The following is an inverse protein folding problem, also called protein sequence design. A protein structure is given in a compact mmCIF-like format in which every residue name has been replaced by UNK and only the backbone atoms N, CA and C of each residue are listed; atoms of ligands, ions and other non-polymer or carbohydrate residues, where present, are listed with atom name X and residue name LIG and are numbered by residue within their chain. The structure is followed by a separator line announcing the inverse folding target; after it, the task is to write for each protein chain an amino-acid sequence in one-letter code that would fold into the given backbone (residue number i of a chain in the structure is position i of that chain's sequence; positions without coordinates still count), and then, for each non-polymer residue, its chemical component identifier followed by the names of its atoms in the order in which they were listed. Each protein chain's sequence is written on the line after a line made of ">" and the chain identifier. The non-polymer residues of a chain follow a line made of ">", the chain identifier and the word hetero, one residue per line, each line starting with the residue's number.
data_IF_457857819648
#
_entry.id   IF_457857819648
#
_cell.length_a   1.000
_cell.length_b   1.000
_cell.length_c   1.000
_cell.angle_alpha   90.00
_cell.angle_beta   90.00
_cell.angle_gamma   90.00
#
_symmetry.space_group_name_H-M   'P 1'
#
loop_
_entity.id
_entity.type
_entity.pdbx_description
1 polymer ?
#
# COMPACT_ATOMS: atom_id res chain seq x y z
N UNK A 1 10.65 -58.68 -18.87
CA UNK A 1 9.80 -60.06 -20.04
C UNK A 1 8.74 -59.37 -20.23
N UNK A 2 8.27 -59.22 -21.63
CA UNK A 2 7.10 -59.15 -22.49
C UNK A 2 6.31 -57.92 -21.53
N UNK A 3 6.49 -56.69 -23.18
CA UNK A 3 6.25 -56.73 -24.44
C UNK A 3 5.05 -56.50 -25.19
N UNK A 4 5.11 -55.42 -25.53
CA UNK A 4 4.37 -54.64 -26.91
C UNK A 4 3.12 -55.44 -27.26
N UNK A 5 1.80 -54.36 -27.13
CA UNK A 5 1.14 -54.18 -28.28
C UNK A 5 0.56 -52.93 -28.75
N UNK A 6 0.97 -52.48 -29.74
CA UNK A 6 0.42 -51.56 -30.68
C UNK A 6 -1.35 -51.50 -31.26
N UNK A 7 -1.97 -51.23 -30.87
CA UNK A 7 -3.37 -51.02 -32.10
C UNK A 7 -3.35 -49.55 -32.65
N UNK A 8 -3.41 -49.01 -34.09
CA UNK A 8 -4.17 -48.30 -34.33
C UNK A 8 -5.45 -48.41 -34.95
N UNK A 9 -6.35 -47.78 -34.97
CA UNK A 9 -7.56 -47.13 -35.73
C UNK A 9 -8.36 -45.80 -34.75
N UNK A 10 -8.07 -45.06 -36.49
CA UNK A 10 -9.18 -44.63 -37.05
C UNK A 10 -10.15 -43.22 -36.43
N UNK A 11 -9.71 -42.34 -36.95
CA UNK A 11 -10.64 -41.16 -37.73
C UNK A 11 -12.01 -40.87 -37.27
N UNK A 12 -12.27 -39.30 -37.50
CA UNK A 12 -13.53 -39.31 -37.57
C UNK A 12 -14.30 -38.42 -36.36
N UNK A 13 -14.60 -37.11 -36.90
CA UNK A 13 -15.52 -36.58 -35.39
C UNK A 13 -15.50 -35.24 -35.14
N UNK A 14 -15.03 -33.95 -36.03
CA UNK A 14 -14.69 -32.52 -35.32
C UNK A 14 -16.58 -32.31 -34.82
N UNK A 15 -16.81 -31.61 -33.63
CA UNK A 15 -17.54 -30.51 -33.92
C UNK A 15 -16.92 -29.54 -33.33
N UNK A 16 -16.82 -28.32 -34.26
CA UNK A 16 -16.76 -26.73 -33.75
C UNK A 16 -16.58 -26.47 -32.43
N UNK A 17 -15.76 -25.99 -31.92
CA UNK A 17 -15.46 -25.23 -30.79
C UNK A 17 -15.27 -24.05 -30.77
N UNK A 18 -16.33 -22.67 -31.27
CA UNK A 18 -16.11 -21.14 -31.22
C UNK A 18 -15.22 -21.22 -29.34
N UNK A 19 -14.56 -20.12 -29.61
CA UNK A 19 -13.64 -19.78 -27.79
C UNK A 19 -12.65 -19.36 -28.11
N UNK A 20 -12.23 -18.12 -28.34
CA UNK A 20 -11.37 -16.81 -27.20
C UNK A 20 -10.52 -17.15 -28.20
N UNK A 21 -9.38 -16.44 -29.12
CA UNK A 21 -8.42 -15.71 -28.98
C UNK A 21 -8.28 -14.38 -28.50
N UNK A 22 -7.95 -13.97 -27.26
CA UNK A 22 -7.67 -12.87 -26.55
C UNK A 22 -6.19 -13.00 -26.25
N UNK A 23 -5.43 -12.14 -27.12
CA UNK A 23 -3.62 -12.16 -26.34
C UNK A 23 -2.83 -12.25 -27.59
N UNK A 24 -3.01 -11.65 -28.84
CA UNK A 24 -2.01 -10.87 -29.85
C UNK A 24 -1.57 -9.44 -29.57
N UNK A 25 -0.75 -9.26 -29.13
CA UNK A 25 0.34 -7.78 -29.21
C UNK A 25 -0.47 -6.43 -30.14
N UNK A 26 -1.13 -5.66 -30.55
CA UNK A 26 -1.12 -4.69 -31.52
C UNK A 26 0.23 -4.78 -32.70
N UNK A 27 1.54 -5.26 -31.86
CA UNK A 27 2.67 -5.28 -32.66
C UNK A 27 2.58 -6.04 -33.67
N UNK A 28 2.17 -7.29 -33.30
CA UNK A 28 2.11 -8.43 -34.28
C UNK A 28 0.94 -8.07 -35.42
N UNK A 29 -0.06 -7.49 -35.19
CA UNK A 29 -0.75 -7.65 -35.92
C UNK A 29 -0.68 -6.35 -36.90
N UNK A 30 0.41 -5.30 -36.62
CA UNK A 30 0.98 -4.43 -37.47
C UNK A 30 2.04 -5.14 -38.47
N UNK A 31 3.08 -5.53 -38.07
CA UNK A 31 3.85 -6.57 -38.83
C UNK A 31 2.89 -7.46 -40.06
N UNK A 32 1.93 -8.30 -39.30
CA UNK A 32 1.68 -9.52 -40.81
C UNK A 32 0.91 -8.43 -41.73
N UNK A 33 0.23 -7.33 -41.66
CA UNK A 33 -0.76 -6.28 -42.35
C UNK A 33 0.05 -5.63 -43.56
N UNK A 34 1.50 -5.19 -42.76
CA UNK A 34 2.86 -4.28 -43.66
C UNK A 34 3.33 -5.57 -44.81
N UNK A 35 3.70 -7.04 -44.26
CA UNK A 35 4.11 -8.04 -44.80
C UNK A 35 2.88 -8.22 -45.93
N UNK A 36 1.63 -8.30 -45.78
CA UNK A 36 0.57 -8.29 -47.06
C UNK A 36 0.69 -7.25 -47.95
N UNK A 37 0.92 -6.47 -47.59
CA UNK A 37 0.61 -5.09 -48.13
C UNK A 37 1.91 -4.54 -49.19
N UNK A 38 2.91 -5.29 -48.94
CA UNK A 38 4.18 -4.73 -49.72
C UNK A 38 4.15 -6.01 -50.34
N UNK A 39 3.28 -7.11 -50.24
CA UNK A 39 3.08 -8.66 -51.67
C UNK A 39 2.88 -8.43 -52.73
N UNK A 40 1.33 -7.23 -52.08
CA UNK A 40 0.29 -7.07 -53.58
C UNK A 40 1.05 -5.78 -54.15
N UNK A 41 1.74 -4.76 -53.79
CA UNK A 41 2.67 -4.06 -54.59
C UNK A 41 2.90 -4.76 -55.59
N UNK A 42 3.93 -5.68 -55.46
CA UNK A 42 4.66 -6.51 -56.31
C UNK A 42 3.90 -7.12 -57.51
N UNK A 43 3.05 -7.44 -57.06
CA UNK A 43 2.26 -8.18 -58.31
C UNK A 43 1.17 -7.07 -59.08
N UNK A 44 1.37 -5.91 -58.73
CA UNK A 44 1.03 -5.00 -59.62
C UNK A 44 1.02 -4.97 -60.65
N UNK A 45 0.30 -4.88 -61.70
CA UNK A 45 0.82 -3.98 -63.13
C UNK A 45 1.59 -3.21 -63.44
N UNK A 46 2.37 -2.82 -64.66
CA UNK A 46 3.70 -1.59 -64.72
C UNK A 46 3.18 -0.31 -64.53
N UNK A 47 2.09 -0.30 -65.20
CA UNK A 47 1.18 1.00 -65.08
C UNK A 47 0.88 1.36 -63.76
N UNK A 48 0.39 0.19 -63.07
CA UNK A 48 0.30 1.03 -61.32
C UNK A 48 1.44 1.49 -60.91
N UNK A 49 2.54 1.47 -60.71
CA UNK A 49 3.65 1.24 -60.27
C UNK A 49 4.28 2.79 -60.34
N UNK A 50 3.93 2.98 -61.66
CA UNK A 50 4.51 4.04 -61.86
C UNK A 50 3.50 5.28 -61.66
N UNK A 51 2.16 5.33 -61.18
CA UNK A 51 1.59 6.33 -60.56
C UNK A 51 2.00 6.36 -59.41
N UNK A 52 2.13 5.08 -58.26
CA UNK A 52 2.18 5.38 -57.17
C UNK A 52 3.24 5.82 -57.03
N UNK A 53 4.54 5.58 -57.82
CA UNK A 53 5.95 6.33 -57.64
C UNK A 53 5.88 8.24 -57.92
N UNK A 54 4.74 8.54 -58.90
CA UNK A 54 4.81 9.69 -59.28
C UNK A 54 3.87 10.56 -58.57
N UNK A 55 3.18 9.62 -57.39
CA UNK A 55 2.31 10.52 -56.34
C UNK A 55 3.38 10.35 -55.00
N UNK A 56 4.05 9.81 -55.13
CA UNK A 56 4.97 9.65 -54.23
C UNK A 56 6.37 10.44 -54.11
N UNK A 57 6.55 11.19 -55.36
CA UNK A 57 7.49 11.88 -55.86
C UNK A 57 6.60 13.50 -55.49
N UNK A 58 5.19 13.79 -55.64
CA UNK A 58 4.61 15.24 -55.72
C UNK A 58 4.58 15.18 -54.27
N UNK A 59 4.21 14.29 -53.41
CA UNK A 59 4.25 14.79 -51.85
C UNK A 59 5.26 15.24 -51.27
N UNK A 60 6.66 14.60 -51.75
CA UNK A 60 7.90 15.07 -51.64
C UNK A 60 8.32 16.54 -51.78
N UNK A 61 7.64 16.70 -53.03
CA UNK A 61 8.41 18.31 -53.65
C UNK A 61 7.06 19.48 -53.21
N UNK A 62 6.32 19.01 -52.66
CA UNK A 62 5.68 20.06 -51.60
C UNK A 62 6.11 20.56 -50.31
N UNK A 63 7.22 20.04 -49.48
CA UNK A 63 7.33 20.43 -48.77
C UNK A 63 8.97 21.85 -48.34
N UNK A 64 9.29 21.54 -49.79
CA UNK A 64 10.77 22.84 -50.31
C UNK A 64 9.76 24.05 -49.97
N UNK A 65 8.82 24.88 -49.50
CA UNK A 65 8.44 26.12 -49.20
C UNK A 65 8.13 27.10 -48.60
N UNK A 66 8.93 26.62 -47.21
CA UNK A 66 8.80 27.16 -45.92
C UNK A 66 9.70 28.40 -45.53
N UNK A 67 9.43 29.66 -45.98
CA UNK A 67 10.23 30.40 -45.82
C UNK A 67 10.80 30.33 -44.34
N UNK A 68 12.29 31.30 -44.10
CA UNK A 68 12.53 31.20 -42.75
C UNK A 68 10.96 31.54 -42.06
N UNK A 69 10.99 30.54 -40.56
CA UNK A 69 9.82 31.01 -39.28
C UNK A 69 10.76 32.09 -38.82
N UNK A 70 10.35 33.40 -39.01
CA UNK A 70 10.46 33.97 -37.91
C UNK A 70 10.98 33.56 -36.26
N UNK A 71 11.77 33.68 -35.64
CA UNK A 71 12.09 33.03 -34.75
C UNK A 71 10.82 33.68 -33.40
N UNK A 72 10.23 32.44 -32.97
CA UNK A 72 9.01 32.43 -31.96
C UNK A 72 10.22 32.46 -30.95
N UNK A 73 9.65 34.15 -30.40
CA UNK A 73 9.56 34.47 -29.51
C UNK A 73 9.19 33.46 -28.30
N UNK A 74 9.53 32.30 -27.46
CA UNK A 74 9.15 32.37 -26.18
C UNK A 74 8.95 32.49 -25.15
N UNK A 75 8.41 33.50 -25.56
CA UNK A 75 8.23 34.16 -23.87
C UNK A 75 6.66 33.11 -23.12
N UNK A 76 7.90 32.20 -23.19
CA UNK A 76 7.55 30.96 -21.58
C UNK A 76 7.79 32.44 -20.50
N UNK A 77 7.18 33.07 -20.62
CA UNK A 77 7.07 34.07 -18.92
C UNK A 77 6.91 32.36 -18.12
N UNK A 78 7.98 31.51 -17.23
CA UNK A 78 8.40 30.86 -16.62
C UNK A 78 7.32 31.75 -15.36
N UNK A 79 6.23 31.46 -14.97
CA UNK A 79 5.27 31.98 -13.79
C UNK A 79 5.85 31.30 -12.83
N UNK A 80 6.92 32.41 -11.85
CA UNK A 80 7.35 31.56 -10.68
C UNK A 80 6.91 30.26 -9.94
N UNK A 81 7.00 29.33 -10.31
CA UNK A 81 6.90 27.56 -9.63
C UNK A 81 7.03 28.37 -8.05
N UNK A 82 6.27 29.25 -7.71
CA UNK A 82 5.84 29.11 -5.91
C UNK A 82 6.35 28.19 -5.51
N UNK A 83 7.14 27.58 -5.09
CA UNK A 83 8.08 26.65 -4.35
C UNK A 83 7.19 26.63 -2.81
N UNK A 84 6.08 25.42 -2.81
CA UNK A 84 5.09 24.98 -1.61
C UNK A 84 5.94 24.40 -0.89
N UNK A 85 5.57 24.06 0.34
CA UNK A 85 5.65 23.33 1.55
C UNK A 85 5.16 22.11 1.09
N UNK A 86 5.89 21.02 0.64
CA UNK A 86 4.70 20.00 -0.32
C UNK A 86 3.76 19.12 1.24
N UNK A 87 2.84 18.42 0.77
CA UNK A 87 1.88 18.09 1.53
C UNK A 87 2.82 16.60 2.45
N UNK A 88 2.67 16.82 3.92
CA UNK A 88 3.21 15.64 4.23
C UNK A 88 2.40 14.79 5.15
N UNK A 89 3.16 13.53 4.69
CA UNK A 89 1.84 12.31 5.19
C UNK A 89 3.08 11.43 6.01
N UNK A 90 2.55 10.91 7.16
CA UNK A 90 2.31 9.91 7.70
C UNK A 90 2.31 8.59 7.57
N UNK A 91 3.02 7.86 7.47
CA UNK A 91 2.31 6.40 7.32
C UNK A 91 3.00 5.58 8.25
N UNK A 92 2.04 4.86 9.24
CA UNK A 92 2.04 3.89 10.52
C UNK A 92 1.78 2.50 10.09
N UNK A 93 3.15 1.81 10.02
CA UNK A 93 2.73 0.04 9.88
C UNK A 93 2.29 -0.03 11.06
N UNK A 94 1.80 -1.61 10.59
CA UNK A 94 1.64 -2.67 11.59
C UNK A 94 2.76 -3.44 12.21
N UNK A 95 2.15 -3.81 13.25
CA UNK A 95 3.68 -4.71 14.20
C UNK A 95 3.07 -5.08 15.77
N UNK A 96 1.52 -5.49 15.97
CA UNK A 96 0.97 -5.58 17.50
C UNK A 96 2.10 -4.68 18.38
N UNK A 97 2.69 -5.27 19.19
CA UNK A 97 3.34 -4.35 20.81
C UNK A 97 4.13 -3.97 20.62
N UNK A 98 4.66 -4.10 19.34
CA UNK A 98 5.81 -2.64 18.45
C UNK A 98 5.94 -1.28 18.05
N UNK A 99 4.27 -1.75 18.24
CA UNK A 99 3.17 -0.22 17.87
C UNK A 99 3.98 1.08 18.64
N UNK A 100 4.02 0.62 20.03
CA UNK A 100 4.58 1.89 20.71
C UNK A 100 5.51 2.53 20.52
N UNK A 101 6.40 2.23 19.64
CA UNK A 101 7.75 3.16 18.45
C UNK A 101 7.14 4.41 18.06
N UNK A 102 6.01 3.74 17.74
CA UNK A 102 5.50 5.46 16.61
C UNK A 102 4.90 6.48 17.87
N UNK A 103 5.08 6.14 19.05
CA UNK A 103 4.47 7.62 19.95
C UNK A 103 6.13 8.15 19.90
N UNK A 104 7.27 7.37 20.21
CA UNK A 104 8.51 7.86 20.03
C UNK A 104 8.98 8.78 18.67
N UNK A 105 8.33 8.00 17.96
CA UNK A 105 8.53 9.23 16.48
C UNK A 105 7.82 10.25 16.51
N UNK A 106 6.95 10.46 17.21
CA UNK A 106 5.46 11.76 17.05
C UNK A 106 6.01 12.48 17.95
N UNK A 107 6.67 12.13 18.98
CA UNK A 107 7.31 12.96 20.28
C UNK A 107 8.29 13.94 19.55
N UNK A 108 9.70 13.03 18.65
CA UNK A 108 10.57 14.08 17.98
C UNK A 108 10.03 14.78 16.87
N UNK A 109 8.70 14.65 16.42
CA UNK A 109 8.55 14.97 15.06
C UNK A 109 7.80 16.14 16.02
N UNK A 110 7.19 16.39 16.99
CA UNK A 110 6.48 17.54 17.51
C UNK A 110 7.69 18.35 18.40
N UNK A 111 8.72 17.67 18.87
CA UNK A 111 9.80 18.47 19.56
C UNK A 111 10.53 19.25 18.56
N UNK A 112 10.38 18.87 17.00
CA UNK A 112 11.13 19.03 16.09
C UNK A 112 10.41 20.53 15.48
N UNK A 113 8.92 20.59 15.82
CA UNK A 113 7.88 21.77 15.03
C UNK A 113 7.28 21.45 14.01
N UNK A 114 7.56 19.84 13.70
CA UNK A 114 7.08 18.77 12.20
C UNK A 114 5.33 18.44 12.20
N UNK A 115 4.82 18.71 11.63
CA UNK A 115 3.63 18.25 12.00
C UNK A 115 3.00 17.73 10.43
N UNK A 116 2.49 16.35 10.40
CA UNK A 116 2.26 16.12 9.60
C UNK A 116 0.42 16.38 9.04
N UNK A 117 0.20 16.56 7.84
CA UNK A 117 -0.84 17.32 7.08
C UNK A 117 -2.39 16.08 6.97
N UNK A 118 -1.35 14.56 7.25
CA UNK A 118 -2.53 13.30 7.57
C UNK A 118 -1.74 11.97 7.46
N UNK A 119 -2.31 11.80 8.09
CA UNK A 119 -1.49 10.14 8.94
C UNK A 119 -2.75 8.93 8.62
N UNK A 120 -1.52 7.84 8.15
CA UNK A 120 -2.46 6.65 7.73
C UNK A 120 -2.25 5.41 8.92
N UNK A 121 -2.53 4.56 9.16
CA UNK A 121 -2.19 3.47 9.85
C UNK A 121 -2.89 2.31 9.17
N UNK A 122 -2.25 1.33 9.58
CA UNK A 122 -2.32 -0.25 9.54
C UNK A 122 -2.35 -1.25 10.67
N UNK A 123 -3.13 -1.51 11.53
CA UNK A 123 -3.04 -2.46 12.45
C UNK A 123 -2.61 -1.63 13.77
N UNK A 124 -1.71 -2.12 14.50
CA UNK A 124 -1.27 -0.72 15.27
C UNK A 124 -0.96 0.26 15.63
N UNK A 125 -0.48 0.59 14.06
CA UNK A 125 -0.57 1.90 13.71
C UNK A 125 -1.58 2.60 13.57
N UNK A 126 -2.77 1.85 13.23
CA UNK A 126 -4.11 2.34 13.14
C UNK A 126 -4.43 2.84 14.33
N UNK A 127 -4.31 2.42 15.29
CA UNK A 127 -4.46 2.77 17.08
C UNK A 127 -3.69 4.18 17.29
N UNK A 128 -2.43 4.11 16.79
CA UNK A 128 -1.49 5.66 17.75
C UNK A 128 -2.00 6.57 16.60
N UNK A 129 -2.29 6.29 14.47
CA UNK A 129 -2.57 6.99 14.10
C UNK A 129 -4.14 7.82 14.35
N UNK A 130 -5.14 7.21 14.90
CA UNK A 130 -6.20 7.11 14.93
C UNK A 130 -6.39 8.34 16.59
N UNK A 131 -5.48 7.77 17.82
CA UNK A 131 -5.06 8.72 18.87
C UNK A 131 -4.50 10.28 18.25
N UNK A 132 -3.52 10.06 17.55
CA UNK A 132 -2.66 11.42 17.00
C UNK A 132 -3.86 12.54 16.10
N UNK A 133 -4.21 11.69 15.16
CA UNK A 133 -5.66 12.39 14.54
C UNK A 133 -6.63 13.27 15.45
N UNK A 134 -7.15 12.29 16.67
CA UNK A 134 -8.08 13.00 17.09
C UNK A 134 -7.41 14.21 17.82
N UNK A 135 -5.78 14.55 18.14
CA UNK A 135 -5.35 15.17 18.66
C UNK A 135 -4.79 15.36 19.89
N UNK A 136 -4.37 14.08 19.99
CA UNK A 136 -3.00 13.99 21.13
C UNK A 136 -2.60 14.06 20.92
N UNK A 137 -1.37 14.75 21.88
CA UNK A 137 -0.17 14.88 21.84
C UNK A 137 0.72 13.47 22.31
N UNK A 138 2.06 13.54 21.70
CA UNK A 138 3.05 12.95 21.94
C UNK A 138 3.10 12.28 23.69
N UNK A 139 3.29 13.29 24.98
CA UNK A 139 2.82 12.88 26.13
C UNK A 139 1.67 12.27 26.14
N UNK A 140 0.30 12.95 25.87
CA UNK A 140 -0.53 11.80 26.05
C UNK A 140 -0.61 10.84 25.24
N UNK A 141 -0.04 10.50 23.98
CA UNK A 141 -0.29 9.46 23.61
C UNK A 141 1.08 7.95 24.37
N UNK A 142 2.03 8.59 24.72
CA UNK A 142 2.82 7.97 25.63
C UNK A 142 2.19 7.57 27.24
N UNK A 143 1.05 8.49 28.06
CA UNK A 143 0.19 8.18 28.69
C UNK A 143 -1.15 7.10 28.75
N UNK A 144 -1.30 7.30 27.17
CA UNK A 144 -2.54 6.71 26.60
C UNK A 144 -1.50 4.99 26.85
N UNK A 145 -0.39 4.89 26.01
CA UNK A 145 0.16 3.48 26.36
C UNK A 145 0.66 2.78 26.91
N UNK A 146 1.39 4.02 27.95
CA UNK A 146 1.34 3.13 30.34
C UNK A 146 0.15 3.23 30.71
N UNK A 147 -0.86 3.46 30.48
CA UNK A 147 -2.27 3.18 30.76
C UNK A 147 -3.05 2.37 29.90
N UNK A 148 -3.10 1.29 28.70
CA UNK A 148 -3.33 0.20 28.63
C UNK A 148 -2.92 -0.87 28.54
N UNK A 149 -4.39 -1.39 29.69
CA UNK A 149 -4.24 -2.67 30.07
C UNK A 149 -4.26 -3.44 29.19
N UNK A 150 -3.35 -4.90 29.01
CA UNK A 150 -3.61 -5.66 27.88
C UNK A 150 -5.31 -6.67 28.14
N UNK A 151 -5.90 -6.57 29.36
CA UNK A 151 -7.40 -7.32 29.90
C UNK A 151 -8.21 -6.03 29.25
N UNK A 152 -7.52 -4.62 28.69
CA UNK A 152 -8.77 -4.04 28.44
C UNK A 152 -9.25 -4.03 26.65
N UNK A 153 -8.61 -5.08 26.00
CA UNK A 153 -8.36 -5.14 24.81
C UNK A 153 -8.52 -6.54 24.51
N UNK A 154 -8.30 -7.67 25.22
CA UNK A 154 -8.50 -8.77 25.21
C UNK A 154 -9.88 -8.96 25.48
N UNK A 155 -10.78 -9.58 24.64
CA UNK A 155 -12.12 -10.06 24.94
C UNK A 155 -12.21 -11.61 23.86
N UNK A 156 -12.06 -12.59 25.07
CA UNK A 156 -11.84 -14.04 24.32
C UNK A 156 -13.27 -14.78 24.18
N UNK A 157 -13.08 -15.06 22.79
CA UNK A 157 -14.36 -15.88 22.50
C UNK A 157 -14.48 -17.55 22.68
N UNK A 158 -15.60 -18.23 22.79
CA UNK A 158 -15.50 -19.87 23.42
C UNK A 158 -14.75 -20.37 21.66
N UNK A 159 -13.79 -20.99 21.53
CA UNK A 159 -12.60 -21.35 20.77
C UNK A 159 -13.43 -22.65 19.64
N UNK A 160 -14.41 -22.86 20.38
CA UNK A 160 -14.80 -23.93 19.62
C UNK A 160 -16.29 -23.48 18.34
N UNK A 161 -16.52 -22.32 18.74
CA UNK A 161 -17.88 -21.66 18.21
C UNK A 161 -17.29 -20.27 17.33
N UNK A 162 -15.75 -19.63 17.41
CA UNK A 162 -15.35 -18.11 16.64
C UNK A 162 -14.51 -18.44 15.80
N UNK A 163 -14.67 -17.57 14.80
CA UNK A 163 -13.59 -17.88 13.79
C UNK A 163 -12.25 -16.92 13.96
N UNK A 164 -11.95 -16.56 15.45
CA UNK A 164 -10.68 -16.14 16.15
C UNK A 164 -10.95 -16.45 17.68
N UNK A 165 -9.95 -16.15 18.36
CA UNK A 165 -9.44 -16.52 19.49
C UNK A 165 -10.36 -15.47 20.43
N UNK A 166 -9.97 -13.94 20.04
CA UNK A 166 -10.35 -12.99 20.18
C UNK A 166 -11.87 -11.83 19.33
N UNK A 167 -12.85 -11.14 20.17
CA UNK A 167 -13.66 -10.41 19.31
C UNK A 167 -12.99 -9.56 18.82
N UNK A 168 -12.35 -8.85 19.79
CA UNK A 168 -11.71 -7.27 19.28
C UNK A 168 -12.75 -6.16 19.96
N UNK A 169 -13.59 -6.77 20.02
CA UNK A 169 -14.74 -5.43 20.41
C UNK A 169 -13.87 -4.63 21.71
N UNK A 170 -12.94 -5.00 22.58
CA UNK A 170 -12.51 -4.63 23.76
C UNK A 170 -11.65 -3.45 22.91
N UNK A 171 -11.06 -3.35 22.08
CA UNK A 171 -10.26 -2.80 21.05
C UNK A 171 -11.04 -1.79 20.75
N UNK A 172 -12.34 -1.85 19.90
CA UNK A 172 -13.08 -0.47 19.46
C UNK A 172 -13.50 0.28 20.14
N UNK A 173 -14.33 -0.79 21.94
CA UNK A 173 -14.51 0.26 23.03
C UNK A 173 -13.22 1.51 23.07
N UNK A 174 -11.90 0.31 23.76
CA UNK A 174 -10.91 1.68 24.14
C UNK A 174 -10.73 2.31 22.84
N UNK A 175 -10.24 2.42 21.67
CA UNK A 175 -10.25 3.45 20.42
C UNK A 175 -11.25 4.36 20.77
N UNK A 176 -12.78 3.85 20.70
CA UNK A 176 -13.59 4.97 21.03
C UNK A 176 -13.37 5.76 22.14
N UNK A 177 -13.23 5.13 23.53
CA UNK A 177 -12.85 6.26 24.57
C UNK A 177 -11.78 6.79 24.65
N UNK A 178 -10.95 6.71 23.84
CA UNK A 178 -9.96 7.66 23.59
C UNK A 178 -10.04 8.43 22.90
N UNK A 179 -10.79 8.62 21.86
CA UNK A 179 -10.85 9.46 20.50
C UNK A 179 -12.54 10.42 20.99
N UNK A 180 -12.89 9.95 21.91
CA UNK A 180 -14.16 10.81 22.49
C UNK A 180 -15.21 10.65 21.36
N UNK A 181 -15.33 8.85 21.33
CA UNK A 181 -16.74 8.64 20.05
C UNK A 181 -16.78 9.20 19.07
N UNK A 182 -15.86 10.02 18.33
CA UNK A 182 -16.16 10.70 16.93
C UNK A 182 -16.10 9.87 16.02
N UNK A 183 -16.24 10.14 15.20
CA UNK A 183 -15.81 9.50 13.35
C UNK A 183 -14.66 10.05 12.66
N UNK A 184 -14.63 9.17 12.05
CA UNK A 184 -12.77 9.46 11.80
C UNK A 184 -13.14 10.64 10.46
N UNK A 185 -14.04 10.89 9.79
CA UNK A 185 -14.44 12.45 9.10
C UNK A 185 -14.68 13.89 9.74
N UNK A 186 -14.76 13.10 11.77
CA UNK A 186 -14.42 14.44 12.51
C UNK A 186 -13.10 14.99 13.16
N UNK A 187 -12.49 13.61 12.85
CA UNK A 187 -11.01 13.96 13.71
C UNK A 187 -10.56 15.32 13.07
N UNK A 188 -9.66 15.88 14.21
CA UNK A 188 -8.58 17.22 13.99
C UNK A 188 -7.76 16.93 12.58
N UNK A 189 -7.17 15.67 12.18
CA UNK A 189 -6.50 15.17 11.26
C UNK A 189 -6.72 14.51 10.20
N UNK A 190 -6.57 14.20 8.80
CA UNK A 190 -7.24 13.36 7.97
C UNK A 190 -6.85 12.20 8.24
N UNK A 191 -7.26 11.11 8.82
CA UNK A 191 -6.80 9.48 9.11
C UNK A 191 -7.65 9.21 7.96
N UNK A 192 -6.44 7.87 7.57
CA UNK A 192 -6.65 6.63 6.96
C UNK A 192 -6.04 5.76 7.69
N UNK A 193 -7.24 4.45 7.70
CA UNK A 193 -7.07 3.59 8.46
C UNK A 193 -7.10 2.43 7.61
N UNK A 194 -6.48 1.56 7.36
CA UNK A 194 -6.23 0.52 6.14
C UNK A 194 -6.30 -0.79 6.85
N UNK A 195 -7.78 -1.56 5.72
CA UNK A 195 -8.23 -3.31 6.24
C UNK A 195 -8.11 -3.99 4.96
N UNK A 196 -8.03 -5.27 5.28
CA UNK A 196 -8.57 -6.18 4.06
C UNK A 196 -9.84 -6.60 4.16
N UNK A 197 -10.48 -6.79 3.12
CA UNK A 197 -11.82 -7.34 2.34
C UNK A 197 -11.27 -8.60 2.40
N UNK A 198 -12.18 -9.28 3.42
CA UNK A 198 -11.39 -10.90 3.57
C UNK A 198 -12.12 -11.78 2.06
N UNK A 199 -12.88 -11.47 1.65
CA UNK A 199 -13.45 -12.08 0.53
C UNK A 199 -13.26 -11.58 -0.95
N UNK A 200 -12.60 -10.73 -1.08
CA UNK A 200 -11.93 -9.98 -2.83
C UNK A 200 -10.01 -10.00 -2.35
N UNK A 201 -9.72 -10.23 -1.09
CA UNK A 201 -8.02 -9.63 -0.86
C UNK A 201 -7.96 -8.21 -1.18
N UNK A 202 -8.69 -6.99 -1.32
CA UNK A 202 -8.77 -5.84 -2.19
C UNK A 202 -8.33 -5.15 -0.55
N UNK A 203 -7.54 -4.23 -0.64
CA UNK A 203 -7.12 -3.02 0.58
C UNK A 203 -8.12 -2.20 0.53
N UNK A 204 -8.53 -2.02 2.06
CA UNK A 204 -9.88 -0.68 2.00
C UNK A 204 -9.16 0.00 2.88
N UNK A 205 -9.14 1.17 2.36
CA UNK A 205 -8.82 2.72 3.35
C UNK A 205 -10.21 3.21 3.61
N UNK A 206 -10.15 2.85 5.10
CA UNK A 206 -11.28 3.75 5.79
C UNK A 206 -10.89 5.55 6.26
N UNK A 207 -11.56 6.29 5.77
CA UNK A 207 -11.67 7.75 5.43
C UNK A 207 -12.73 8.70 6.40
N UNK A 208 -14.11 7.35 6.69
CA UNK A 208 -15.36 7.47 6.99
C UNK A 208 -16.00 6.74 8.17
N UNK A 209 -16.39 7.15 9.21
CA UNK A 209 -17.11 6.10 9.94
C UNK A 209 -16.65 6.20 11.35
N UNK A 210 -17.47 5.12 12.10
CA UNK A 210 -16.96 4.96 13.44
C UNK A 210 -14.95 4.30 13.89
N UNK A 211 -14.33 4.82 14.64
CA UNK A 211 -13.07 4.89 14.86
C UNK A 211 -12.70 3.49 14.90
N UNK A 212 -13.60 3.11 15.84
CA UNK A 212 -13.06 2.09 16.82
C UNK A 212 -13.29 0.81 16.09
N UNK A 213 -14.39 0.75 15.17
CA UNK A 213 -15.07 -0.41 14.35
C UNK A 213 -13.54 -0.08 12.75
N UNK A 214 -13.12 0.63 12.58
CA UNK A 214 -12.34 0.80 11.31
C UNK A 214 -11.19 -0.10 11.79
N UNK A 215 -10.55 0.42 13.21
CA UNK A 215 -9.05 0.29 13.76
C UNK A 215 -9.66 -1.01 14.35
N UNK A 216 -10.67 -1.68 14.71
CA UNK A 216 -10.69 -3.09 15.00
C UNK A 216 -10.50 -3.93 13.58
N UNK A 217 -11.03 -3.38 12.49
CA UNK A 217 -11.28 -4.33 11.17
C UNK A 217 -9.36 -4.46 10.63
N UNK A 218 -8.82 -2.88 11.06
CA UNK A 218 -7.50 -3.09 10.44
C UNK A 218 -6.64 -3.31 11.45
N UNK A 219 -6.80 -4.32 12.41
CA UNK A 219 -5.89 -4.74 13.29
C UNK A 219 -6.37 -6.75 13.75
N UNK A 220 -7.88 -6.76 13.10
CA UNK A 220 -8.32 -8.27 13.04
C UNK A 220 -7.30 -8.92 12.44
N UNK A 221 -6.42 -9.74 13.29
CA UNK A 221 -4.87 -10.80 12.66
C UNK A 221 -6.22 -11.81 12.37
N UNK A 222 -6.23 -12.36 11.42
CA UNK A 222 -6.92 -13.59 11.26
C UNK A 222 -6.00 -14.90 12.16
N UNK A 223 -7.14 -15.57 12.58
CA UNK A 223 -7.29 -16.78 13.42
C UNK A 223 -7.11 -16.36 15.09
N UNK A 224 -6.33 -14.96 15.58
CA UNK A 224 -5.98 -14.45 16.38
C UNK A 224 -7.22 -13.38 16.63
N UNK A 225 -8.26 -13.13 15.89
CA UNK A 225 -8.91 -12.41 16.24
C UNK A 225 -10.33 -12.53 15.06
N UNK A 226 -11.34 -12.50 15.24
CA UNK A 226 -12.81 -12.66 14.55
C UNK A 226 -12.37 -11.66 13.33
N UNK A 227 -13.04 -12.10 11.84
CA UNK A 227 -13.65 -10.98 11.33
C UNK A 227 -14.34 -9.98 11.56
N UNK A 228 -13.93 -8.35 11.03
CA UNK A 228 -15.24 -7.42 11.46
C UNK A 228 -15.87 -7.44 10.46
N UNK A 229 -17.42 -7.34 10.76
CA UNK A 229 -18.13 -7.57 9.57
C UNK A 229 -18.91 -5.85 9.42
N UNK A 230 -18.88 -4.88 8.41
CA UNK A 230 -19.31 -3.54 8.17
C UNK A 230 -20.13 -3.90 7.31
N UNK A 231 -21.74 -3.64 7.12
CA UNK A 231 -22.53 -4.01 5.97
C UNK A 231 -22.57 -5.22 6.07
N UNK A 232 -22.41 -5.64 4.46
CA UNK A 232 -22.14 -7.02 3.90
C UNK A 232 -21.13 -7.28 3.52
N UNK A 233 -20.17 -6.69 4.00
CA UNK A 233 -18.47 -7.21 3.90
C UNK A 233 -18.03 -7.63 5.34
N UNK A 234 -16.79 -8.20 5.26
CA UNK A 234 -15.87 -8.96 6.42
C UNK A 234 -14.69 -8.23 6.33
N UNK A 235 -14.01 -7.74 7.34
CA UNK A 235 -12.90 -7.07 7.14
C UNK A 235 -11.81 -8.27 7.97
N UNK A 236 -10.01 -7.94 7.90
CA UNK A 236 -9.33 -8.64 8.39
C UNK A 236 -7.87 -7.76 8.31
N UNK A 237 -7.46 -7.74 8.91
CA UNK A 237 -5.60 -7.02 9.45
C UNK A 237 -5.22 -6.50 7.96
N UNK A 238 -5.07 -5.20 7.60
CA UNK A 238 -4.83 -4.44 7.13
C UNK A 238 -3.26 -4.85 6.50
N UNK A 239 -2.45 -5.29 7.41
CA UNK A 239 -0.66 -6.09 7.47
C UNK A 239 -0.72 -7.25 5.73
N UNK A 240 -2.29 -7.82 5.83
CA UNK A 240 -2.27 -8.54 4.87
C UNK A 240 -2.11 -7.86 3.12
N UNK A 241 -2.49 -6.92 2.81
CA UNK A 241 -1.88 -5.74 1.77
C UNK A 241 -1.23 -5.07 1.94
N UNK A 242 -1.11 -4.08 2.83
CA UNK A 242 -0.33 -3.21 3.40
C UNK A 242 0.19 -2.87 5.02
N UNK A 243 1.50 -3.73 4.92
CA UNK A 243 1.74 -3.40 6.21
C UNK A 243 2.38 -2.17 6.81
N UNK A 244 2.81 -1.38 5.97
CA UNK A 244 3.58 0.04 5.84
C UNK A 244 2.40 0.79 4.95
N UNK A 245 1.24 1.72 5.27
CA UNK A 245 0.34 1.53 4.20
C UNK A 245 1.14 2.94 3.65
N UNK A 246 2.11 3.25 3.18
CA UNK A 246 2.42 4.57 1.93
C UNK A 246 1.93 4.78 0.75
N UNK A 247 1.13 3.59 -0.12
CA UNK A 247 0.49 4.22 -1.20
C UNK A 247 -1.26 4.58 -0.70
N UNK A 248 -1.44 4.48 0.12
CA UNK A 248 -2.07 5.23 0.87
C UNK A 248 -2.31 6.57 1.09
N UNK A 249 -1.24 6.88 2.38
CA UNK A 249 -0.89 8.38 2.55
C UNK A 249 -0.90 9.12 1.18
N UNK A 250 -0.02 8.08 -0.09
CA UNK A 250 -0.87 8.86 -1.60
C UNK A 250 -1.48 8.75 -1.80
N UNK A 251 -2.26 8.68 -1.93
CA UNK A 251 -3.73 8.39 -2.30
C UNK A 251 -4.72 9.05 -1.37
N UNK A 252 -4.59 9.79 -0.18
CA UNK A 252 -4.85 10.74 0.57
C UNK A 252 -4.34 12.38 0.36
N UNK A 253 -3.63 12.00 -1.14
CA UNK A 253 -2.89 12.91 -1.69
C UNK A 253 -1.42 13.55 -0.59
N UNK A 254 -0.58 12.78 0.11
CA UNK A 254 0.46 12.95 0.71
C UNK A 254 1.43 13.53 -0.56
N UNK A 255 2.48 14.26 -0.80
CA UNK A 255 3.41 14.23 -1.34
C UNK A 255 4.27 14.46 -1.17
N UNK A 256 4.58 14.07 0.62
CA UNK A 256 5.60 13.64 1.25
C UNK A 256 5.91 12.17 1.89
N UNK A 257 6.03 11.52 1.54
CA UNK A 257 5.45 10.46 2.99
C UNK A 257 6.85 9.81 4.06
N UNK A 258 6.44 9.66 4.91
CA UNK A 258 7.55 9.10 6.01
C UNK A 258 6.71 8.22 6.49
N UNK A 259 7.60 7.12 6.10
CA UNK A 259 7.00 5.88 6.36
C UNK A 259 8.16 5.07 7.78
N UNK A 260 6.92 4.72 9.02
CA UNK A 260 7.62 3.84 9.66
C UNK A 260 7.67 2.64 9.90
N UNK A 261 8.59 1.87 9.76
CA UNK A 261 8.41 0.59 9.32
C UNK A 261 8.85 -0.48 11.07
N UNK A 262 7.87 -1.04 11.94
CA UNK A 262 7.79 -1.27 13.02
C UNK A 262 8.25 -3.06 12.42
N UNK A 263 8.24 -3.97 11.52
CA UNK A 263 7.95 -5.08 10.96
C UNK A 263 8.62 -6.06 11.32
N UNK A 264 8.49 -7.42 11.89
CA UNK A 264 9.35 -8.08 12.53
C UNK A 264 10.42 -8.45 11.13
N UNK A 265 11.33 -8.44 10.98
CA UNK A 265 12.37 -9.55 10.89
C UNK A 265 12.07 -11.26 10.95
N UNK A 266 11.58 -11.88 9.34
CA UNK A 266 11.20 -13.39 9.51
C UNK A 266 12.25 -14.11 10.18
N UNK A 267 13.62 -13.94 10.35
CA UNK A 267 14.15 -14.34 11.31
C UNK A 267 14.17 -14.64 12.53
N UNK A 268 13.12 -13.39 13.29
CA UNK A 268 12.60 -13.97 14.80
C UNK A 268 11.56 -14.71 15.22
N UNK A 269 11.20 -14.99 13.88
CA UNK A 269 9.81 -15.79 13.89
C UNK A 269 10.05 -16.92 14.60
N UNK A 270 8.55 -17.76 15.24
CA UNK A 270 8.81 -18.62 15.75
C UNK A 270 8.58 -19.49 14.96
N UNK A 271 8.89 -20.76 15.07
CA UNK A 271 8.17 -22.20 14.10
C UNK A 271 7.43 -23.19 14.73
N UNK A 272 7.44 -23.06 16.32
CA UNK A 272 6.86 -24.15 17.34
C UNK A 272 6.01 -25.08 16.87
N UNK A 273 4.80 -24.82 16.88
CA UNK A 273 3.31 -24.98 16.42
C UNK A 273 2.77 -24.50 14.81
N UNK A 274 1.64 -25.20 14.67
CA UNK A 274 0.73 -24.67 13.75
C UNK A 274 0.61 -23.20 13.55
N UNK A 275 0.38 -22.36 14.87
CA UNK A 275 0.02 -21.08 15.05
C UNK A 275 0.96 -20.55 14.48
N UNK A 276 1.86 -20.60 15.19
CA UNK A 276 3.60 -20.15 15.17
C UNK A 276 3.58 -19.94 13.54
N UNK A 277 3.62 -21.02 12.54
CA UNK A 277 3.52 -21.40 11.29
C UNK A 277 3.29 -20.26 10.85
N UNK A 278 1.83 -20.01 10.52
CA UNK A 278 0.90 -19.05 9.98
C UNK A 278 1.20 -17.66 10.57
N UNK A 279 1.87 -17.58 11.93
CA UNK A 279 1.86 -15.83 11.91
C UNK A 279 3.40 -15.96 11.21
N UNK A 280 4.05 -16.84 11.12
CA UNK A 280 5.30 -16.63 10.47
C UNK A 280 5.35 -16.70 9.09
N UNK A 281 3.93 -17.14 8.18
CA UNK A 281 3.65 -16.69 6.95
C UNK A 281 3.58 -15.85 6.53
N UNK A 282 2.28 -14.99 7.27
CA UNK A 282 2.54 -13.74 7.40
C UNK A 282 3.41 -12.75 7.99
N UNK A 283 4.51 -13.22 8.13
CA UNK A 283 5.25 -12.13 8.43
C UNK A 283 6.30 -12.39 7.19
N UNK A 284 6.56 -12.98 6.32
CA UNK A 284 7.22 -13.48 5.46
C UNK A 284 6.51 -12.39 4.47
N UNK A 285 5.35 -12.84 4.19
CA UNK A 285 4.47 -12.09 3.14
C UNK A 285 4.52 -10.69 3.25
N UNK A 286 4.68 -10.00 4.65
CA UNK A 286 4.27 -8.87 5.17
C UNK A 286 5.62 -8.08 4.23
N UNK A 287 6.99 -9.21 4.56
CA UNK A 287 8.14 -8.73 4.35
C UNK A 287 8.07 -8.46 2.55
N UNK A 288 7.83 -9.18 1.94
CA UNK A 288 7.74 -9.10 0.17
C UNK A 288 6.98 -8.02 0.08
N UNK A 289 5.67 -7.54 0.30
CA UNK A 289 4.88 -6.29 0.11
C UNK A 289 5.36 -5.27 0.75
N UNK A 290 5.72 -4.94 1.97
CA UNK A 290 6.81 -4.03 2.09
C UNK A 290 8.21 -3.74 1.43
N UNK A 291 8.94 -4.45 0.88
CA UNK A 291 9.88 -4.75 -0.17
C UNK A 291 9.48 -3.60 -1.49
N UNK A 292 8.32 -3.54 -1.51
CA UNK A 292 7.39 -2.85 -2.72
C UNK A 292 6.88 -1.57 -2.10
N UNK A 293 6.45 -1.64 -1.49
CA UNK A 293 5.87 -0.65 -0.85
C UNK A 293 6.70 0.42 -0.37
N UNK A 294 7.76 0.20 0.18
CA UNK A 294 8.43 0.91 0.97
C UNK A 294 9.60 2.02 -0.75
N UNK A 295 9.31 1.72 -1.59
CA UNK A 295 10.01 2.23 -2.52
C UNK A 295 9.59 3.65 -2.60
N UNK A 296 8.12 3.28 -2.59
CA UNK A 296 7.41 4.46 -3.04
C UNK A 296 7.09 5.97 -1.92
N UNK A 297 7.88 5.55 -0.34
CA UNK A 297 7.86 6.20 0.63
C UNK A 297 9.49 7.05 0.57
N UNK A 298 9.62 8.65 1.19
CA UNK A 298 10.39 9.58 0.41
C UNK A 298 11.61 9.23 1.77
N UNK A 299 10.85 8.65 3.05
CA UNK A 299 11.50 8.33 4.08
C UNK A 299 11.16 7.41 5.20
N UNK A 300 12.19 6.57 5.28
CA UNK A 300 11.64 4.92 5.81
C UNK A 300 12.44 5.40 7.12
N UNK A 301 11.64 5.36 8.47
CA UNK A 301 12.54 4.90 9.61
C UNK A 301 12.17 3.37 10.16
N UNK A 302 13.37 3.29 10.43
CA UNK A 302 13.07 1.32 11.43
C UNK A 302 13.56 1.82 13.00
N UNK A 303 12.57 1.62 14.06
CA UNK A 303 12.89 1.47 15.09
C UNK A 303 13.58 -0.01 15.19
N UNK A 304 14.70 0.26 16.26
CA UNK A 304 15.36 -1.09 16.45
C UNK A 304 14.78 -1.72 17.59
N UNK A 305 13.93 -2.76 16.93
CA UNK A 305 12.81 -3.65 17.85
C UNK A 305 12.79 -5.01 17.57
N UNK A 306 14.25 -6.08 17.10
CA UNK A 306 14.55 -7.10 17.04
C UNK A 306 14.04 -7.54 18.29
N UNK A 307 14.61 -7.00 19.51
CA UNK A 307 14.47 -8.00 20.97
C UNK A 307 12.47 -7.55 21.41
N UNK A 308 11.60 -7.00 20.35
CA UNK A 308 10.23 -6.94 21.14
C UNK A 308 9.56 -7.77 20.56
N UNK A 309 8.81 -8.67 21.25
CA UNK A 309 7.91 -9.90 20.80
C UNK A 309 6.85 -9.07 20.37
N UNK A 310 5.97 -9.97 19.44
CA UNK A 310 4.82 -9.02 19.16
C UNK A 310 3.66 -9.21 20.35
N UNK A 311 3.32 -9.95 21.44
CA UNK A 311 2.50 -10.19 22.60
C UNK A 311 3.46 -8.59 23.71
N UNK A 312 4.83 -8.49 23.38
CA UNK A 312 5.43 -8.20 24.25
C UNK A 312 4.86 -6.83 25.10
N UNK A 313 3.56 -6.50 25.15
CA UNK A 313 3.46 -5.06 26.06
C UNK A 313 4.15 -4.52 27.38
N UNK A 314 4.91 -5.28 27.78
CA UNK A 314 5.84 -4.75 28.64
C UNK A 314 6.86 -3.92 28.36
N UNK A 315 7.08 -4.17 27.11
CA UNK A 315 8.56 -3.63 26.29
C UNK A 315 8.23 -2.11 26.32
N UNK A 316 6.95 -1.59 26.19
CA UNK A 316 6.55 -0.24 25.59
C UNK A 316 7.36 1.09 25.63
N UNK A 317 7.91 0.93 26.87
CA UNK A 317 9.28 1.77 27.46
C UNK A 317 10.26 2.32 26.16
N UNK A 318 10.54 1.24 26.56
CA UNK A 318 11.83 0.59 25.08
C UNK A 318 11.21 0.47 23.79
N UNK A 319 10.52 0.27 23.23
CA UNK A 319 10.21 0.79 22.00
C UNK A 319 9.76 2.18 21.93
N UNK A 320 8.93 2.86 22.32
CA UNK A 320 9.15 4.16 22.48
C UNK A 320 10.42 4.64 22.54
N UNK A 321 11.22 4.47 23.27
CA UNK A 321 12.92 5.00 23.35
C UNK A 321 13.63 4.59 22.17
N UNK A 322 13.08 3.40 21.44
CA UNK A 322 13.68 2.89 20.53
C UNK A 322 13.23 3.65 19.43
N UNK A 323 11.73 4.15 19.15
CA UNK A 323 11.01 4.99 17.83
C UNK A 323 11.41 6.41 18.35
N UNK A 324 12.09 6.82 18.97
CA UNK A 324 12.38 8.15 19.61
C UNK A 324 13.94 8.27 18.54
N UNK A 325 14.85 7.30 19.19
CA UNK A 325 16.14 7.07 18.68
C UNK A 325 15.90 7.12 16.86
N UNK A 326 15.69 6.21 16.78
CA UNK A 326 15.48 5.74 14.66
C UNK A 326 15.11 7.18 14.34
N UNK A 327 14.22 8.10 14.81
CA UNK A 327 13.44 9.14 14.58
C UNK A 327 14.63 10.74 14.84
N UNK A 328 15.40 10.73 15.61
CA UNK A 328 16.29 11.43 15.65
C UNK A 328 17.57 11.50 14.90
N UNK A 329 17.70 10.28 14.68
CA UNK A 329 18.64 9.61 13.43
C UNK A 329 18.46 10.29 12.18
N UNK A 330 17.06 10.45 11.55
CA UNK A 330 16.20 11.03 10.43
C UNK A 330 16.43 12.04 10.10
N UNK A 331 15.81 12.65 11.54
CA UNK A 331 15.59 13.87 11.80
C UNK A 331 15.76 15.19 10.29
N UNK A 332 17.29 15.41 10.37
CA UNK A 332 17.70 15.79 9.75
C UNK A 332 17.51 16.08 8.14
N UNK A 333 17.33 14.30 7.43
CA UNK A 333 17.00 14.11 6.67
C UNK A 333 15.56 14.74 6.26
N UNK A 334 14.78 14.38 6.86
CA UNK A 334 13.50 15.14 7.10
C UNK A 334 13.42 16.37 7.32
N UNK A 335 14.17 17.48 7.99
CA UNK A 335 14.14 19.01 7.99
C UNK A 335 14.44 19.27 6.69
N UNK A 336 15.39 18.85 5.92
CA UNK A 336 16.55 19.35 4.55
C UNK A 336 15.48 19.08 3.64
N UNK A 337 14.49 17.99 3.74
CA UNK A 337 13.22 17.45 2.30
C UNK A 337 11.89 18.66 2.48
N UNK A 338 12.03 18.75 4.09
CA UNK A 338 10.50 19.92 3.85
C UNK A 338 10.65 21.47 3.90
N UNK A 339 12.46 21.65 4.35
CA UNK A 339 12.83 22.72 4.08
C UNK A 339 12.61 23.41 2.94
N UNK A 340 13.37 22.28 1.57
CA UNK A 340 13.43 22.93 0.37
C UNK A 340 11.83 23.57 -0.02
N UNK A 341 12.15 24.74 -0.56
CA UNK A 341 10.62 25.04 -1.04
C UNK A 341 10.53 24.96 -2.72
#
# INVERSE_FOLDING_TARGET
>A
MVALRLRKRQLCGMPKASGCYLGQSLVERLTVESFCMNLRLLMAPSSARAWVLALSLAVLAGCSSRGPLAPIDNGQSETPVTKRVPKFGLALGGGAARGFAHVGVIQVLEEAGIKPDLVVGTSAGSVVAAFYASGKDGAQLQKAAETMEEATITDWTVPLLGRGMMRGDGLARYVNKQTGGRRIEELKMPLGIVATDLKTGDGILFQRGDVGTAVRASSSVPSVFEPVRIGNREFVDGGLVSPVPVRYARQMGAEYVLAIDISSPPESGKTGDMFDILMQTFTIMGKSINTLELRDADLVVRPALRDVGSADFKARRRSIEAGRAAMLQALPKLKAALATP
#
